data_IF_715519065179
#
_entry.id   IF_715519065179
#
_cell.length_a   1.000
_cell.length_b   1.000
_cell.length_c   1.000
_cell.angle_alpha   90.00
_cell.angle_beta   90.00
_cell.angle_gamma   90.00
#
_symmetry.space_group_name_H-M   'P 1'
#
loop_
_entity.id
_entity.type
_entity.pdbx_description
1 polymer ?
#
# COMPACT_ATOMS: atom_id res chain seq x y z
N UNK A 1 -29.16 0.85 -8.49
CA UNK A 1 -29.70 0.70 -7.29
C UNK A 1 -30.24 2.13 -6.29
N UNK A 2 -30.84 1.93 -5.23
CA UNK A 2 -31.48 3.11 -4.18
C UNK A 2 -30.49 3.39 -3.60
N UNK A 3 -30.05 4.31 -3.46
CA UNK A 3 -28.68 4.97 -2.31
C UNK A 3 -28.81 3.90 -1.23
N UNK A 4 -30.24 3.40 -0.23
CA UNK A 4 -30.41 2.65 0.93
C UNK A 4 -30.06 1.53 0.27
N UNK A 5 -30.22 0.84 -0.60
CA UNK A 5 -29.34 -0.84 -0.83
C UNK A 5 -28.19 -0.43 -0.79
N UNK A 6 -27.60 0.32 -1.17
CA UNK A 6 -26.62 0.43 -0.86
C UNK A 6 -25.72 0.46 0.35
N UNK A 7 -26.03 0.59 1.48
CA UNK A 7 -25.93 0.73 3.07
C UNK A 7 -25.73 -0.30 2.94
N UNK A 8 -27.45 -0.82 2.91
CA UNK A 8 -27.70 -2.91 3.15
C UNK A 8 -26.46 -3.43 2.40
N UNK A 9 -25.98 -3.33 1.08
CA UNK A 9 -24.77 -4.08 0.34
C UNK A 9 -23.78 -3.80 1.16
N UNK A 10 -23.57 -2.52 2.02
CA UNK A 10 -21.89 -2.65 2.69
C UNK A 10 -22.27 -2.86 4.09
N UNK A 11 -23.40 -2.64 4.92
CA UNK A 11 -23.62 -3.60 5.78
C UNK A 11 -23.09 -5.26 5.71
N UNK A 12 -23.50 -6.08 5.18
CA UNK A 12 -23.51 -7.38 4.74
C UNK A 12 -22.43 -7.54 4.52
N UNK A 13 -21.17 -6.75 3.36
CA UNK A 13 -20.00 -7.24 3.74
C UNK A 13 -18.90 -6.93 4.86
N UNK A 14 -19.28 -5.64 5.49
CA UNK A 14 -18.74 -5.30 6.39
C UNK A 14 -19.01 -6.56 7.95
N UNK A 15 -20.39 -6.99 7.82
CA UNK A 15 -20.33 -7.98 9.01
C UNK A 15 -19.79 -9.20 8.19
N UNK A 16 -19.68 -9.75 7.56
CA UNK A 16 -18.73 -10.36 6.79
C UNK A 16 -17.09 -10.75 6.98
N UNK A 17 -16.85 -8.88 7.15
CA UNK A 17 -15.02 -8.39 7.25
C UNK A 17 -14.37 -8.85 8.07
N UNK A 18 -13.14 -9.49 8.19
CA UNK A 18 -12.37 -9.83 9.07
C UNK A 18 -10.99 -9.49 8.90
N UNK A 19 -10.71 -8.36 8.76
CA UNK A 19 -9.26 -7.70 8.88
C UNK A 19 -8.22 -8.37 8.62
N UNK A 20 -8.11 -9.24 9.87
CA UNK A 20 -6.95 -10.05 9.74
C UNK A 20 -6.79 -11.14 8.49
N UNK A 21 -8.03 -11.74 8.16
CA UNK A 21 -7.60 -12.58 7.34
C UNK A 21 -7.39 -12.18 5.51
N UNK A 22 -7.90 -10.96 5.30
CA UNK A 22 -7.93 -10.69 3.34
C UNK A 22 -7.89 -9.04 3.73
N UNK A 23 -6.80 -8.44 2.53
CA UNK A 23 -6.65 -6.88 2.33
C UNK A 23 -8.45 -6.72 1.95
N UNK A 24 -8.93 -5.83 2.48
CA UNK A 24 -10.07 -4.99 2.34
C UNK A 24 -10.57 -5.32 1.01
N UNK A 25 -9.85 -4.51 -0.17
CA UNK A 25 -10.13 -4.55 -1.40
C UNK A 25 -10.44 -5.94 -2.47
N UNK A 26 -9.85 -6.77 -1.77
CA UNK A 26 -10.05 -8.41 -2.05
C UNK A 26 -11.32 -8.74 -1.72
N UNK A 27 -11.30 -8.78 -0.45
CA UNK A 27 -12.79 -8.81 -0.17
C UNK A 27 -14.15 -8.19 -0.64
N UNK A 28 -13.68 -6.64 -0.73
CA UNK A 28 -15.29 -6.55 -1.52
C UNK A 28 -15.35 -6.61 -2.58
N UNK A 29 -14.02 -7.19 -3.71
CA UNK A 29 -13.75 -7.45 -4.82
C UNK A 29 -14.75 -8.83 -4.86
N UNK A 30 -14.50 -9.83 -4.01
CA UNK A 30 -14.98 -10.85 -3.99
C UNK A 30 -16.56 -11.04 -3.52
N UNK A 31 -16.96 -10.59 -3.14
CA UNK A 31 -18.32 -9.78 -2.19
C UNK A 31 -19.16 -9.55 -3.28
N UNK A 32 -18.89 -8.78 -3.80
CA UNK A 32 -19.24 -7.43 -5.03
C UNK A 32 -19.48 -8.69 -6.82
N UNK A 33 -18.34 -9.43 -6.62
CA UNK A 33 -18.34 -10.16 -7.81
C UNK A 33 -19.92 -10.99 -7.85
N UNK A 34 -20.33 -11.57 -7.20
CA UNK A 34 -21.09 -12.06 -6.85
C UNK A 34 -22.63 -11.30 -6.58
N UNK A 35 -22.69 -10.22 -6.83
CA UNK A 35 -23.74 -9.46 -7.06
C UNK A 35 -24.01 -8.85 -8.40
N UNK A 36 -24.70 -9.66 -9.58
CA UNK A 36 -24.29 -8.89 -10.85
C UNK A 36 -25.34 -8.15 -10.48
N UNK A 37 -26.68 -7.37 -9.89
CA UNK A 37 -27.55 -6.34 -10.12
C UNK A 37 -26.59 -5.03 -9.51
N UNK A 38 -25.33 -5.15 -9.21
CA UNK A 38 -24.96 -4.00 -9.05
C UNK A 38 -23.75 -3.30 -10.34
N UNK A 39 -24.21 -2.57 -10.60
CA UNK A 39 -23.75 -1.85 -11.87
C UNK A 39 -22.30 -1.16 -11.33
N UNK A 40 -21.08 -0.62 -12.40
CA UNK A 40 -20.10 -0.03 -11.87
C UNK A 40 -20.25 1.58 -11.39
N UNK A 41 -21.27 2.49 -11.16
CA UNK A 41 -21.30 3.12 -10.08
C UNK A 41 -22.05 3.02 -8.93
N UNK A 42 -23.08 1.87 -8.93
CA UNK A 42 -23.52 1.03 -7.91
C UNK A 42 -22.13 0.25 -6.80
N UNK A 43 -21.40 -0.52 -7.48
CA UNK A 43 -20.35 -0.89 -6.77
C UNK A 43 -19.18 -0.03 -6.12
N UNK A 44 -19.16 1.24 -7.25
CA UNK A 44 -17.95 2.39 -6.55
C UNK A 44 -18.69 3.12 -4.99
N UNK A 45 -19.85 3.47 -5.53
CA UNK A 45 -20.62 3.85 -3.70
C UNK A 45 -20.43 3.25 -2.66
N UNK A 46 -20.82 1.36 -3.05
CA UNK A 46 -20.83 0.73 -2.17
C UNK A 46 -19.23 0.37 -1.43
N UNK A 47 -18.77 0.62 -1.81
CA UNK A 47 -17.32 0.69 -1.66
C UNK A 47 -16.89 1.98 -1.06
N UNK A 48 -17.48 3.43 -1.41
CA UNK A 48 -16.88 4.53 -0.71
C UNK A 48 -17.38 4.50 0.68
N UNK A 49 -18.61 3.67 0.55
CA UNK A 49 -19.48 3.73 1.94
C UNK A 49 -18.24 2.76 3.18
N UNK A 50 -18.31 2.00 2.43
CA UNK A 50 -17.02 0.79 3.64
C UNK A 50 -15.75 1.67 4.13
N UNK A 51 -15.32 1.77 2.92
CA UNK A 51 -14.12 2.45 2.95
C UNK A 51 -13.54 3.89 3.94
N UNK A 52 -15.00 4.53 3.96
CA UNK A 52 -15.49 5.54 4.69
C UNK A 52 -15.82 5.26 6.15
N UNK A 53 -16.29 4.29 6.68
CA UNK A 53 -16.85 3.34 8.06
C UNK A 53 -15.32 3.14 8.30
N UNK A 54 -14.58 1.57 7.29
CA UNK A 54 -13.50 1.52 7.82
C UNK A 54 -12.04 2.28 8.27
N UNK A 55 -11.85 3.45 7.69
CA UNK A 55 -10.68 4.85 7.61
C UNK A 55 -11.04 4.86 9.30
N UNK A 56 -12.25 5.30 9.77
CA UNK A 56 -12.69 5.85 10.96
C UNK A 56 -12.68 4.32 11.98
N UNK A 57 -12.71 3.21 11.32
CA UNK A 57 -12.90 2.26 12.41
C UNK A 57 -12.48 2.27 14.02
N UNK A 58 -10.86 2.72 14.87
CA UNK A 58 -10.76 2.92 15.47
C UNK A 58 -11.49 3.70 16.19
N UNK A 59 -12.00 4.45 16.19
CA UNK A 59 -12.92 5.64 16.42
C UNK A 59 -14.06 5.55 16.86
N UNK A 60 -14.74 4.37 15.93
CA UNK A 60 -16.21 4.04 16.14
C UNK A 60 -15.73 2.82 17.21
N UNK A 61 -14.91 2.00 17.06
CA UNK A 61 -14.43 0.75 18.37
C UNK A 61 -14.75 1.29 19.43
N UNK A 62 -13.89 2.57 19.69
CA UNK A 62 -14.01 3.33 20.83
C UNK A 62 -14.95 3.90 21.47
N UNK A 63 -16.08 4.46 20.10
CA UNK A 63 -17.63 4.82 20.57
C UNK A 63 -18.22 4.35 21.40
N UNK A 64 -17.80 2.52 20.82
CA UNK A 64 -18.94 1.14 21.01
C UNK A 64 -18.24 0.42 22.34
N UNK A 65 -17.34 1.15 22.91
CA UNK A 65 -16.54 0.16 24.16
C UNK A 65 -16.14 -1.15 23.78
N UNK A 66 -15.37 -1.11 22.21
CA UNK A 66 -15.26 -2.65 21.65
C UNK A 66 -13.40 -2.47 21.65
N UNK A 67 -12.75 -3.24 22.15
CA UNK A 67 -11.73 -3.15 21.67
C UNK A 67 -10.98 -2.82 20.30
N UNK A 68 -9.61 -2.34 20.27
CA UNK A 68 -9.40 -1.39 19.00
C UNK A 68 -9.31 -2.95 17.95
N UNK A 69 -9.53 -4.30 17.79
CA UNK A 69 -9.03 -5.49 16.93
C UNK A 69 -10.49 -6.12 16.91
N UNK A 70 -11.64 -5.42 17.14
CA UNK A 70 -13.24 -6.21 17.22
C UNK A 70 -13.85 -5.72 16.29
N UNK A 71 -13.49 -5.80 14.72
CA UNK A 71 -14.52 -5.56 13.84
C UNK A 71 -15.18 -6.88 13.20
N UNK A 72 -16.40 -7.21 14.16
CA UNK A 72 -17.20 -8.23 13.88
C UNK A 72 -18.49 -8.53 13.46
N UNK A 73 -18.79 -7.32 13.35
CA UNK A 73 -20.18 -6.66 12.97
C UNK A 73 -20.15 -5.70 12.24
N UNK A 74 -20.98 -5.20 11.22
CA UNK A 74 -21.11 -3.97 10.40
C UNK A 74 -21.75 -3.47 10.69
N UNK A 75 -22.79 -3.54 11.27
CA UNK A 75 -24.11 -2.69 11.64
C UNK A 75 -24.25 -1.82 12.72
N UNK A 76 -23.65 -2.31 14.29
CA UNK A 76 -23.07 -1.36 15.26
C UNK A 76 -21.37 0.07 14.26
N UNK A 77 -20.93 -0.75 13.51
CA UNK A 77 -20.05 0.41 12.77
C UNK A 77 -20.50 1.27 12.21
N UNK A 78 -21.50 1.04 11.27
CA UNK A 78 -22.67 2.05 10.32
C UNK A 78 -22.88 2.80 11.28
N UNK A 79 -23.84 2.26 12.27
CA UNK A 79 -24.83 3.24 12.94
C UNK A 79 -24.20 4.21 13.83
N UNK A 80 -22.92 3.81 14.19
CA UNK A 80 -22.16 4.46 15.11
C UNK A 80 -21.25 5.74 14.34
N UNK A 81 -21.07 5.70 12.49
CA UNK A 81 -20.60 6.08 11.81
C UNK A 81 -21.95 7.31 11.45
N UNK A 82 -22.63 6.88 11.13
CA UNK A 82 -23.69 7.72 10.72
C UNK A 82 -24.05 8.67 12.13
N UNK A 83 -24.41 8.29 12.84
CA UNK A 83 -24.96 8.96 14.38
C UNK A 83 -23.70 10.17 14.22
N UNK A 84 -22.24 9.86 14.34
CA UNK A 84 -21.54 10.74 14.41
C UNK A 84 -20.92 11.64 13.43
N UNK A 85 -21.19 11.09 11.99
CA UNK A 85 -20.91 12.03 11.33
C UNK A 85 -22.26 12.69 10.03
N UNK A 86 -23.27 11.64 10.02
CA UNK A 86 -24.35 12.19 9.38
C UNK A 86 -26.09 12.91 9.89
N UNK A 87 -25.74 12.10 11.19
CA UNK A 87 -26.73 12.71 12.14
C UNK A 87 -28.16 11.77 12.00
N UNK A 88 -28.95 12.27 13.13
CA UNK A 88 -29.94 11.11 13.26
C UNK A 88 -31.20 11.11 12.27
N UNK A 89 -31.33 11.98 11.66
CA UNK A 89 -32.06 11.75 10.59
C UNK A 89 -31.87 11.27 9.39
N UNK A 90 -30.61 11.17 9.01
CA UNK A 90 -30.22 10.59 7.81
C UNK A 90 -30.05 8.85 8.61
N UNK A 91 -29.92 8.54 9.88
CA UNK A 91 -30.45 7.16 9.93
C UNK A 91 -31.73 6.27 9.89
N UNK A 92 -32.38 7.31 10.24
CA UNK A 92 -33.87 7.06 10.07
C UNK A 92 -34.66 6.63 8.38
N UNK A 93 -33.66 7.55 7.93
CA UNK A 93 -34.03 7.78 6.19
C UNK A 93 -33.12 6.58 5.93
N UNK A 94 -32.06 6.11 6.22
CA UNK A 94 -31.36 4.63 5.92
C UNK A 94 -32.06 3.41 6.22
N UNK A 95 -32.17 3.06 7.69
CA UNK A 95 -32.82 2.16 7.82
C UNK A 95 -33.97 2.12 8.07
N UNK A 96 -34.81 2.45 7.45
CA UNK A 96 -36.08 2.37 6.90
C UNK A 96 -36.99 1.08 7.01
N UNK A 97 -35.97 -0.12 6.44
CA UNK A 97 -36.57 -1.30 6.22
C UNK A 97 -37.89 -1.64 4.75
N UNK A 98 -37.85 -0.59 4.15
CA UNK A 98 -38.33 -0.61 3.03
C UNK A 98 -37.56 -0.97 1.56
N UNK A 99 -38.23 -2.20 1.12
CA UNK A 99 -37.54 -2.92 0.09
C UNK A 99 -36.60 -3.42 0.05
N UNK A 100 -34.99 -2.97 -0.06
CA UNK A 100 -33.61 -3.47 0.06
C UNK A 100 -33.04 -2.65 0.85
N UNK A 101 -33.40 -1.80 1.78
CA UNK A 101 -32.87 -0.85 2.91
C UNK A 101 -32.42 -1.80 4.27
N UNK A 102 -31.76 -1.36 4.82
CA UNK A 102 -31.39 -2.40 6.35
C UNK A 102 -33.01 -1.97 7.19
N UNK A 103 -33.04 -2.98 8.10
CA UNK A 103 -34.07 -3.02 8.80
C UNK A 103 -33.84 -1.84 9.67
N UNK A 104 -35.08 -1.53 10.31
CA UNK A 104 -35.49 -0.39 11.64
C UNK A 104 -34.47 -0.54 12.80
N UNK A 105 -34.11 0.73 13.02
CA UNK A 105 -33.59 0.38 14.38
C UNK A 105 -34.19 -0.21 15.73
N UNK A 106 -33.83 -0.90 16.30
CA UNK A 106 -33.98 -1.07 17.50
C UNK A 106 -33.97 0.30 18.88
N UNK A 107 -35.41 0.01 19.58
CA UNK A 107 -35.16 0.54 20.43
C UNK A 107 -33.65 0.93 21.48
N UNK A 108 -32.85 -0.02 21.27
CA UNK A 108 -31.82 -0.38 21.80
C UNK A 108 -30.78 0.66 21.14
N UNK A 109 -30.96 -0.01 19.44
CA UNK A 109 -29.88 1.28 18.75
C UNK A 109 -30.50 2.51 18.69
N UNK A 110 -31.20 2.94 19.17
CA UNK A 110 -31.98 4.50 18.70
C UNK A 110 -31.30 4.83 19.70
N UNK A 111 -31.61 4.00 21.44
CA UNK A 111 -31.18 4.70 22.77
C UNK A 111 -29.53 5.01 22.78
N UNK A 112 -28.33 4.26 22.09
CA UNK A 112 -27.44 4.02 21.82
C UNK A 112 -27.16 5.10 20.97
N UNK A 113 -27.80 5.73 20.04
CA UNK A 113 -27.36 6.45 19.15
C UNK A 113 -27.21 7.96 20.00
N UNK A 114 -28.45 8.58 20.72
CA UNK A 114 -28.80 9.44 21.27
C UNK A 114 -27.22 9.63 22.64
N UNK A 115 -26.53 8.63 22.49
CA UNK A 115 -25.26 8.74 23.52
C UNK A 115 -24.36 9.99 22.87
N UNK A 116 -24.23 9.57 21.31
CA UNK A 116 -23.39 9.44 20.72
C UNK A 116 -23.03 10.70 20.33
N UNK A 117 -21.43 11.49 20.78
CA UNK A 117 -21.42 12.84 20.33
C UNK A 117 -20.13 12.57 20.03
N UNK A 118 -19.71 13.56 18.99
CA UNK A 118 -18.11 13.68 18.67
C UNK A 118 -17.48 14.93 19.70
N UNK A 119 -18.02 15.41 20.87
CA UNK A 119 -17.73 16.00 21.96
C UNK A 119 -17.52 15.19 23.32
N UNK A 120 -17.65 14.47 23.18
CA UNK A 120 -17.04 12.90 24.10
C UNK A 120 -15.71 12.93 23.91
N UNK A 121 -15.10 12.70 25.10
CA UNK A 121 -13.68 13.23 25.07
C UNK A 121 -12.87 11.58 24.90
N UNK A 122 -12.86 11.92 23.51
CA UNK A 122 -12.36 10.17 22.69
C UNK A 122 -10.59 10.80 23.08
N UNK A 123 -10.17 9.27 23.25
CA UNK A 123 -8.25 8.91 23.04
C UNK A 123 -8.23 10.39 22.13
N UNK A 124 -6.83 10.39 22.14
CA UNK A 124 -6.41 11.12 21.04
C UNK A 124 -5.48 10.35 19.83
N UNK A 125 -5.73 8.67 20.34
CA UNK A 125 -5.41 7.86 19.22
C UNK A 125 -6.28 8.10 18.39
N UNK A 126 -7.68 7.59 18.98
CA UNK A 126 -8.96 7.77 18.31
C UNK A 126 -9.57 8.81 17.75
N UNK A 127 -8.53 10.34 17.99
CA UNK A 127 -9.21 11.11 17.07
C UNK A 127 -8.17 11.09 16.52
N UNK A 128 -7.48 10.70 15.93
CA UNK A 128 -6.68 10.40 15.26
C UNK A 128 -6.76 9.32 14.01
N UNK A 129 -7.82 8.57 14.16
CA UNK A 129 -8.70 7.33 13.78
C UNK A 129 -7.62 6.21 14.21
N UNK A 130 -6.47 5.97 14.89
CA UNK A 130 -5.84 4.94 15.33
C UNK A 130 -6.18 4.10 16.54
N UNK A 131 -5.52 2.78 16.59
CA UNK A 131 -5.28 2.58 17.90
C UNK A 131 -4.50 2.61 19.01
N UNK A 132 -4.24 2.52 19.77
CA UNK A 132 -3.77 3.49 21.02
C UNK A 132 -2.17 2.77 20.89
N UNK A 133 -2.26 1.20 20.76
CA UNK A 133 -0.87 1.04 20.29
C UNK A 133 0.08 1.42 19.12
N UNK A 134 -0.98 1.49 18.10
CA UNK A 134 -0.35 1.66 16.35
C UNK A 134 0.06 3.55 16.61
N UNK A 135 -1.13 4.29 16.90
CA UNK A 135 -0.56 5.27 17.27
C UNK A 135 0.98 5.93 17.93
N UNK A 136 0.63 5.45 19.36
CA UNK A 136 2.00 5.42 20.13
C UNK A 136 3.26 4.88 19.14
N UNK A 137 3.04 4.01 18.50
CA UNK A 137 4.16 3.33 18.10
C UNK A 137 4.68 3.81 16.54
N UNK A 138 3.95 4.97 15.79
CA UNK A 138 3.60 5.44 14.80
C UNK A 138 4.42 6.90 15.26
N UNK A 139 4.17 7.35 16.70
CA UNK A 139 4.50 8.78 16.97
C UNK A 139 6.50 8.79 17.13
N UNK A 140 7.34 7.60 17.14
CA UNK A 140 8.52 7.58 16.78
C UNK A 140 8.88 8.08 15.50
N UNK A 141 8.16 7.72 14.91
CA UNK A 141 8.77 8.65 12.80
C UNK A 141 7.53 9.19 12.12
N UNK A 142 6.50 9.04 12.95
CA UNK A 142 5.53 10.11 12.04
C UNK A 142 5.43 11.18 12.64
N UNK A 143 5.05 12.77 11.97
CA UNK A 143 5.11 13.97 12.42
C UNK A 143 3.14 13.96 12.59
N UNK A 144 3.02 14.94 13.39
CA UNK A 144 1.29 15.59 13.41
C UNK A 144 0.76 15.41 11.38
N UNK A 145 1.30 16.05 11.16
CA UNK A 145 0.54 16.07 9.84
C UNK A 145 0.67 14.94 8.79
N UNK A 146 1.53 13.71 8.74
CA UNK A 146 1.00 12.72 8.92
C UNK A 146 -0.20 11.85 9.21
N UNK A 147 -0.38 12.01 10.74
CA UNK A 147 -1.85 11.60 10.99
C UNK A 147 -2.81 11.79 10.51
N UNK A 148 -2.66 13.76 10.02
CA UNK A 148 -3.68 14.08 9.45
C UNK A 148 -4.55 13.55 7.75
N UNK A 149 -3.21 13.21 7.04
CA UNK A 149 -2.80 12.50 5.95
C UNK A 149 -3.69 11.45 6.27
N UNK A 150 -3.31 9.85 7.61
CA UNK A 150 -4.10 9.34 7.07
C UNK A 150 -5.10 9.09 7.48
N UNK A 151 -5.78 10.09 7.45
CA UNK A 151 -7.73 10.49 7.51
C UNK A 151 -7.84 10.87 5.93
N UNK A 152 -7.17 11.24 4.65
CA UNK A 152 -7.28 11.18 3.67
C UNK A 152 -7.25 9.99 2.81
N UNK A 153 -7.81 10.30 1.68
CA UNK A 153 -7.89 9.20 0.85
C UNK A 153 -6.62 9.41 -0.56
N UNK A 154 -5.52 8.33 -0.61
CA UNK A 154 -4.64 8.26 -1.29
C UNK A 154 -4.73 8.41 -2.59
N UNK A 155 -3.53 9.33 -2.60
CA UNK A 155 -3.64 10.23 -3.92
C UNK A 155 -3.62 8.40 -5.08
N UNK A 156 -3.77 9.17 -6.62
CA UNK A 156 -4.09 7.98 -7.51
C UNK A 156 -2.38 8.08 -8.27
N UNK A 157 -1.17 7.84 -8.62
CA UNK A 157 -0.16 7.63 -9.19
C UNK A 157 -0.32 6.72 -10.54
N UNK A 158 0.49 7.09 -11.36
CA UNK A 158 0.67 5.86 -12.39
C UNK A 158 2.05 6.44 -12.05
N UNK A 159 2.93 5.26 -12.92
CA UNK A 159 4.20 5.21 -13.38
C UNK A 159 4.43 4.58 -15.12
N UNK A 160 5.08 6.12 -15.96
CA UNK A 160 4.69 5.70 -17.19
C UNK A 160 5.84 4.78 -17.57
N UNK A 161 5.81 3.99 -18.56
CA UNK A 161 6.57 2.94 -19.23
C UNK A 161 6.97 3.59 -20.77
N UNK A 162 6.51 4.73 -21.04
CA UNK A 162 6.85 5.55 -22.67
C UNK A 162 6.97 6.86 -22.02
N UNK A 163 7.68 7.35 -22.67
CA UNK A 163 7.99 9.04 -22.91
C UNK A 163 6.70 9.35 -22.03
N UNK A 164 6.62 10.35 -21.17
CA UNK A 164 6.25 11.01 -19.66
C UNK A 164 5.46 12.06 -21.06
N UNK A 165 5.79 12.76 -21.36
CA UNK A 165 4.84 13.89 -22.32
C UNK A 165 3.80 13.06 -23.67
N UNK A 166 4.36 11.99 -23.89
CA UNK A 166 3.64 11.50 -24.76
C UNK A 166 2.34 10.68 -24.30
N UNK A 167 2.40 10.36 -23.21
CA UNK A 167 1.27 9.83 -22.51
C UNK A 167 0.45 10.71 -21.75
N UNK A 168 1.27 12.12 -21.04
CA UNK A 168 0.31 13.10 -20.81
C UNK A 168 -0.79 13.75 -21.52
N UNK A 169 0.26 13.71 -22.80
CA UNK A 169 -0.79 14.57 -23.61
C UNK A 169 -1.71 13.60 -24.61
N UNK A 170 -1.92 11.97 -24.12
CA UNK A 170 -2.79 11.16 -24.81
C UNK A 170 -3.82 11.31 -23.74
N UNK A 171 -3.78 11.22 -22.53
CA UNK A 171 -4.77 11.09 -20.91
C UNK A 171 -5.17 12.67 -21.15
N UNK A 172 -4.67 13.41 -21.28
CA UNK A 172 -4.98 14.76 -21.08
C UNK A 172 -6.42 14.92 -22.39
N UNK A 173 -6.97 14.61 -23.23
CA UNK A 173 -8.03 14.42 -24.66
C UNK A 173 -9.25 13.69 -23.68
N UNK A 174 -9.03 13.12 -22.05
CA UNK A 174 -10.20 13.32 -21.78
C UNK A 174 -10.09 14.02 -20.77
N UNK A 175 -10.82 15.38 -20.79
CA UNK A 175 -11.17 16.33 -20.04
C UNK A 175 -11.85 16.40 -18.82
N UNK A 176 -12.14 14.66 -18.25
CA UNK A 176 -12.40 14.64 -16.87
C UNK A 176 -11.39 13.88 -16.35
N UNK A 177 -10.48 13.85 -16.69
CA UNK A 177 -8.70 13.65 -16.36
C UNK A 177 -8.13 14.74 -15.97
N UNK A 178 -7.85 14.89 -14.87
CA UNK A 178 -6.49 15.66 -14.71
C UNK A 178 -4.99 15.22 -14.18
N UNK A 179 -3.68 15.73 -15.14
CA UNK A 179 -2.71 15.28 -14.74
C UNK A 179 -1.72 16.18 -14.43
N UNK A 180 -0.84 16.07 -12.91
CA UNK A 180 -0.17 16.43 -12.74
C UNK A 180 1.34 15.63 -12.20
N UNK A 181 2.42 16.17 -12.72
CA UNK A 181 3.34 15.40 -12.68
C UNK A 181 3.70 15.57 -11.10
N UNK A 182 4.13 14.89 -10.30
CA UNK A 182 4.66 14.48 -8.93
C UNK A 182 6.36 15.27 -8.36
N UNK A 183 6.51 14.75 -7.28
CA UNK A 183 7.75 15.85 -6.88
C UNK A 183 9.07 15.47 -7.50
N UNK A 184 9.23 13.95 -7.20
CA UNK A 184 10.31 13.41 -7.17
C UNK A 184 10.90 12.20 -8.30
N UNK A 185 9.70 11.44 -8.77
CA UNK A 185 9.99 10.46 -9.72
C UNK A 185 9.81 11.65 -11.36
N UNK A 186 11.37 11.00 -12.24
CA UNK A 186 10.20 12.00 -13.70
C UNK A 186 9.83 11.08 -14.36
N UNK A 187 9.45 9.66 -13.84
CA UNK A 187 8.19 8.89 -14.00
C UNK A 187 6.81 8.89 -14.18
N UNK A 188 6.24 9.95 -12.74
CA UNK A 188 5.22 9.64 -12.09
C UNK A 188 4.21 11.02 -12.56
N UNK A 189 3.37 10.37 -12.76
CA UNK A 189 1.86 11.29 -12.81
C UNK A 189 0.69 11.10 -11.83
N UNK A 190 -0.02 12.14 -11.16
CA UNK A 190 -0.83 12.13 -10.69
C UNK A 190 -2.13 12.46 -11.09
N UNK A 191 -2.82 11.83 -11.06
CA UNK A 191 -4.36 11.15 -11.58
C UNK A 191 -5.12 11.99 -10.79
N UNK A 192 -6.37 12.78 -10.77
CA UNK A 192 -7.56 13.45 -10.44
C UNK A 192 -8.50 13.20 -11.37
N UNK A 193 -9.93 13.49 -10.96
CA UNK A 193 -11.18 13.58 -11.56
C UNK A 193 -11.63 12.49 -11.96
N UNK A 194 -12.41 12.41 -12.88
CA UNK A 194 -13.05 10.39 -12.81
C UNK A 194 -12.77 9.52 -14.13
N UNK A 195 -11.94 8.87 -13.46
CA UNK A 195 -11.10 7.79 -14.57
C UNK A 195 -11.26 6.54 -14.34
N UNK A 196 -11.39 5.67 -15.38
CA UNK A 196 -11.23 4.38 -15.41
C UNK A 196 -9.99 3.94 -16.16
N UNK A 197 -8.99 3.90 -15.28
CA UNK A 197 -7.38 4.07 -16.04
C UNK A 197 -6.75 2.58 -17.16
N UNK A 198 -7.52 1.60 -15.56
CA UNK A 198 -7.90 0.50 -16.16
C UNK A 198 -8.18 -0.27 -17.37
N UNK A 199 -9.51 -0.08 -17.88
CA UNK A 199 -9.86 0.01 -18.93
C UNK A 199 -9.63 0.86 -20.16
N UNK A 200 -8.64 2.20 -19.94
CA UNK A 200 -8.01 2.50 -21.34
C UNK A 200 -6.66 1.42 -22.08
N UNK A 201 -7.10 1.84 -23.70
CA UNK A 201 -6.11 1.15 -24.36
C UNK A 201 -4.66 1.05 -24.15
N UNK A 202 -3.47 2.41 -23.32
CA UNK A 202 -2.48 2.46 -22.74
C UNK A 202 -2.40 1.66 -21.81
N UNK A 203 -3.10 1.65 -20.57
CA UNK A 203 -2.92 0.57 -19.76
C UNK A 203 -2.78 -1.14 -20.24
N UNK A 204 -3.73 -1.09 -20.98
CA UNK A 204 -4.02 -2.65 -21.62
C UNK A 204 -2.70 -3.18 -22.49
N UNK A 205 -1.91 -1.79 -23.11
CA UNK A 205 -1.12 -2.03 -23.98
C UNK A 205 0.41 -2.23 -23.03
N UNK A 206 0.48 -1.89 -21.70
CA UNK A 206 1.77 -1.74 -20.79
C UNK A 206 2.34 -0.34 -20.58
N UNK A 207 1.57 0.84 -21.57
CA UNK A 207 1.89 1.82 -21.72
C UNK A 207 2.43 2.75 -20.35
N UNK A 208 1.41 2.43 -18.99
CA UNK A 208 1.92 2.66 -17.51
C UNK A 208 1.30 1.93 -16.80
N UNK A 209 1.59 1.75 -15.60
CA UNK A 209 1.32 0.94 -14.20
C UNK A 209 0.83 1.88 -13.62
N UNK A 210 -0.35 1.22 -12.74
CA UNK A 210 -0.72 1.85 -11.40
C UNK A 210 0.51 1.70 -10.07
N UNK A 211 0.92 3.04 -10.08
CA UNK A 211 2.05 3.06 -8.67
C UNK A 211 1.87 4.16 -8.46
N UNK A 212 2.21 3.87 -6.97
CA UNK A 212 2.46 5.01 -5.93
C UNK A 212 3.97 5.28 -6.38
N UNK A 213 3.76 6.73 -6.18
CA UNK A 213 5.27 7.55 -6.40
C UNK A 213 6.70 6.89 -5.31
N UNK A 214 6.20 6.71 -4.16
CA UNK A 214 7.23 6.05 -3.29
C UNK A 214 7.54 4.59 -4.18
N UNK A 215 6.97 3.76 -4.21
CA UNK A 215 7.16 2.56 -4.94
C UNK A 215 7.74 2.83 -6.16
N UNK A 216 8.08 4.18 -6.81
CA UNK A 216 8.63 4.18 -8.10
C UNK A 216 9.96 4.47 -7.68
N UNK A 217 10.19 5.69 -6.70
CA UNK A 217 11.53 5.75 -6.37
C UNK A 217 12.44 4.63 -5.84
N UNK A 218 11.84 3.73 -4.92
CA UNK A 218 12.88 2.60 -4.78
C UNK A 218 13.68 2.28 -5.78
N UNK A 219 12.82 2.01 -6.90
CA UNK A 219 12.99 1.34 -8.27
C UNK A 219 13.98 1.54 -9.40
N UNK A 220 14.05 3.62 -9.27
CA UNK A 220 15.01 4.21 -9.98
C UNK A 220 16.04 4.26 -8.57
N UNK A 221 16.33 4.44 -7.68
CA UNK A 221 17.30 4.18 -6.72
C UNK A 221 18.11 2.90 -6.55
N UNK A 222 17.44 2.08 -7.47
CA UNK A 222 18.15 0.60 -7.78
C UNK A 222 19.11 0.96 -8.86
N UNK A 223 19.29 2.41 -9.29
CA UNK A 223 19.98 2.55 -10.55
C UNK A 223 20.14 1.38 -11.58
N UNK A 224 19.26 0.81 -12.05
CA UNK A 224 20.18 -0.42 -13.20
C UNK A 224 20.67 -0.11 -14.15
N UNK A 225 21.67 -0.59 -14.20
CA UNK A 225 22.78 -0.47 -15.47
C UNK A 225 22.79 -1.92 -16.79
N UNK A 226 23.53 -1.25 -17.86
CA UNK A 226 23.30 -2.31 -18.82
C UNK A 226 24.56 -3.18 -18.31
N UNK A 227 23.86 -4.92 -18.45
CA UNK A 227 24.53 -6.27 -17.67
C UNK A 227 24.59 -6.54 -16.46
N UNK A 228 24.07 -5.77 -15.93
CA UNK A 228 23.56 -5.72 -14.42
C UNK A 228 22.68 -7.41 -14.59
N UNK A 229 23.20 -8.48 -13.35
CA UNK A 229 21.85 -8.68 -13.41
C UNK A 229 21.42 -8.48 -11.72
N UNK A 230 20.45 -8.46 -11.91
CA UNK A 230 19.23 -7.74 -10.85
C UNK A 230 18.58 -8.81 -10.31
N UNK A 231 18.34 -9.37 -9.00
CA UNK A 231 17.35 -9.95 -8.15
C UNK A 231 16.40 -9.37 -7.86
N UNK A 232 15.59 -9.29 -7.84
CA UNK A 232 14.29 -9.00 -7.07
C UNK A 232 13.91 -10.28 -6.13
N UNK A 233 14.17 -10.91 -4.90
CA UNK A 233 13.80 -11.70 -3.84
C UNK A 233 11.68 -11.71 -3.26
N UNK A 234 11.57 -10.70 -3.27
CA UNK A 234 10.33 -10.37 -2.74
C UNK A 234 9.19 -9.82 -3.59
N UNK A 235 9.16 -10.09 -5.50
CA UNK A 235 8.54 -9.33 -6.34
C UNK A 235 7.12 -9.04 -6.53
N UNK A 236 6.70 -10.13 -5.51
CA UNK A 236 4.82 -9.56 -5.26
C UNK A 236 4.60 -9.66 -7.16
N UNK A 237 3.17 -8.94 -7.07
CA UNK A 237 2.80 -9.09 -8.20
C UNK A 237 3.98 -7.89 -9.27
N UNK A 238 4.59 -7.91 -9.56
CA UNK A 238 6.15 -7.64 -10.16
C UNK A 238 6.36 -6.08 -10.05
N UNK A 239 6.04 -5.42 -9.52
CA UNK A 239 5.47 -3.40 -9.19
C UNK A 239 6.84 -3.26 -9.58
N UNK A 240 7.95 -3.37 -9.13
CA UNK A 240 9.32 -3.30 -8.56
C UNK A 240 10.23 -3.81 -10.06
N UNK A 241 9.90 -5.29 -9.79
CA UNK A 241 10.57 -5.67 -10.76
C UNK A 241 10.43 -5.66 -12.61
N UNK A 242 9.23 -5.44 -12.55
CA UNK A 242 8.96 -4.59 -14.54
C UNK A 242 9.38 -2.97 -14.27
N UNK A 243 9.76 -2.61 -13.43
CA UNK A 243 10.16 -0.89 -13.46
C UNK A 243 11.68 -1.02 -13.58
N UNK A 244 11.85 -1.68 -12.97
CA UNK A 244 13.59 -1.99 -13.65
C UNK A 244 13.77 -2.80 -14.67
N UNK A 245 13.17 -3.71 -15.42
CA UNK A 245 13.11 -4.07 -16.38
C UNK A 245 12.78 -3.07 -17.51
N UNK A 246 12.12 -2.44 -17.37
CA UNK A 246 11.60 -1.45 -17.90
C UNK A 246 12.39 -0.34 -18.07
N UNK A 247 13.21 0.21 -16.82
CA UNK A 247 14.28 1.28 -16.84
C UNK A 247 15.62 0.46 -17.55
N UNK A 248 15.71 -0.47 -17.55
CA UNK A 248 16.77 -0.99 -18.63
C UNK A 248 16.69 -2.04 -19.02
N UNK A 249 16.46 -2.30 -20.25
CA UNK A 249 16.35 -3.35 -21.05
C UNK A 249 17.38 -4.55 -21.92
N UNK A 250 18.59 -3.59 -21.06
CA UNK A 250 20.06 -4.65 -21.03
C UNK A 250 20.37 -4.97 -19.92
N UNK A 251 19.72 -4.85 -18.74
CA UNK A 251 20.35 -5.29 -17.45
C UNK A 251 18.56 -6.80 -17.76
N UNK A 252 19.65 -8.04 -16.66
CA UNK A 252 18.90 -9.63 -16.56
C UNK A 252 18.46 -8.88 -15.37
N UNK A 253 16.70 -9.16 -15.02
CA UNK A 253 15.82 -9.40 -14.00
C UNK A 253 15.61 -11.17 -13.72
N UNK A 254 15.96 -11.33 -12.35
CA UNK A 254 15.14 -12.52 -11.68
C UNK A 254 14.10 -11.94 -10.90
N UNK A 255 13.02 -12.49 -10.42
CA UNK A 255 12.18 -11.87 -10.12
C UNK A 255 11.57 -12.83 -9.54
N UNK A 256 11.99 -13.24 -7.96
CA UNK A 256 10.88 -14.40 -7.36
C UNK A 256 9.97 -13.81 -5.89
N UNK A 257 8.94 -15.15 -5.94
CA UNK A 257 8.48 -14.54 -4.75
C UNK A 257 7.46 -16.05 -4.53
N UNK A 258 7.54 -16.07 -2.94
CA UNK A 258 6.68 -17.02 -2.40
C UNK A 258 5.29 -18.11 -3.07
N UNK A 259 5.14 -17.00 -3.49
CA UNK A 259 3.12 -17.00 -4.29
C UNK A 259 3.10 -17.06 -5.57
N UNK A 260 3.11 -18.52 -6.16
CA UNK A 260 3.11 -18.25 -7.39
C UNK A 260 1.69 -17.45 -8.51
N UNK A 261 1.03 -17.20 -7.47
CA UNK A 261 -0.10 -16.57 -8.56
C UNK A 261 0.00 -15.02 -8.43
N UNK A 262 0.87 -14.65 -7.64
CA UNK A 262 1.52 -12.83 -7.38
C UNK A 262 2.54 -13.37 -9.17
N UNK A 263 2.75 -14.19 -9.33
CA UNK A 263 4.29 -14.19 -10.41
C UNK A 263 3.91 -14.20 -11.67
N UNK A 264 2.37 -14.94 -11.44
CA UNK A 264 1.73 -15.49 -12.75
C UNK A 264 0.83 -14.02 -13.19
N UNK A 265 0.67 -12.98 -12.26
CA UNK A 265 0.10 -11.56 -12.73
C UNK A 265 1.02 -10.74 -13.06
N UNK A 266 2.52 -10.55 -12.44
CA UNK A 266 3.71 -10.27 -13.06
C UNK A 266 4.19 -10.57 -14.70
N UNK A 267 4.08 -12.11 -14.74
CA UNK A 267 4.11 -12.47 -16.28
C UNK A 267 3.45 -12.00 -17.19
N UNK A 268 1.96 -12.00 -16.80
CA UNK A 268 0.98 -11.29 -17.91
C UNK A 268 1.46 -10.10 -18.02
N UNK A 269 1.48 -9.36 -17.00
CA UNK A 269 2.17 -7.46 -17.17
C UNK A 269 3.36 -7.53 -17.84
N UNK A 270 4.51 -8.46 -17.94
CA UNK A 270 5.97 -8.16 -18.23
C UNK A 270 5.48 -8.36 -19.95
N UNK A 271 4.65 -9.39 -20.02
CA UNK A 271 4.23 -10.13 -21.74
C UNK A 271 3.59 -7.97 -22.20
N UNK A 272 2.27 -7.94 -21.40
CA UNK A 272 1.97 -6.94 -22.11
C UNK A 272 2.61 -5.83 -21.98
N UNK A 273 3.86 -5.22 -21.31
CA UNK A 273 4.76 -4.36 -21.37
C UNK A 273 6.08 -4.74 -22.56
N UNK A 274 5.80 -5.90 -23.44
CA UNK A 274 7.00 -6.43 -24.13
C UNK A 274 8.03 -6.58 -23.11
N UNK A 275 8.13 -7.22 -22.10
CA UNK A 275 9.25 -7.31 -21.24
C UNK A 275 10.28 -8.19 -21.59
N UNK A 276 11.39 -8.53 -22.27
CA UNK A 276 11.81 -10.11 -22.33
C UNK A 276 13.18 -10.58 -21.58
N UNK A 277 13.34 -9.43 -20.82
CA UNK A 277 14.90 -9.35 -19.88
C UNK A 277 14.32 -10.05 -18.54
N UNK A 278 13.09 -10.18 -18.17
CA UNK A 278 13.35 -10.42 -16.72
C UNK A 278 12.37 -12.19 -16.59
N UNK A 279 12.88 -12.97 -15.94
CA UNK A 279 12.43 -14.18 -15.85
C UNK A 279 11.84 -13.82 -14.16
N UNK A 280 10.19 -15.08 -14.33
CA UNK A 280 9.91 -15.68 -12.63
C UNK A 280 10.26 -16.64 -12.47
N UNK A 281 10.39 -17.13 -11.07
CA UNK A 281 10.55 -18.27 -10.55
C UNK A 281 10.41 -18.54 -9.08
N UNK A 282 10.12 -19.50 -8.62
CA UNK A 282 9.88 -19.95 -7.20
C UNK A 282 10.79 -19.55 -6.23
N UNK A 283 10.33 -18.65 -5.60
CA UNK A 283 11.26 -17.97 -4.31
C UNK A 283 12.25 -19.77 -3.76
N UNK A 284 11.21 -20.79 -2.93
CA UNK A 284 11.49 -21.56 -2.51
C UNK A 284 12.74 -22.49 -3.26
N UNK A 285 12.57 -22.85 -4.60
CA UNK A 285 13.50 -23.43 -5.53
C UNK A 285 15.23 -22.75 -5.39
N UNK A 286 14.42 -20.83 -5.98
CA UNK A 286 15.57 -20.63 -5.84
C UNK A 286 16.62 -20.12 -4.97
N UNK A 287 16.16 -20.35 -3.75
CA UNK A 287 16.88 -19.63 -2.40
C UNK A 287 17.76 -21.22 -2.34
N UNK A 288 17.60 -22.53 -2.44
CA UNK A 288 18.53 -23.43 -3.06
C UNK A 288 19.38 -23.92 -4.00
N UNK A 289 19.21 -23.10 -4.79
CA UNK A 289 20.02 -23.46 -5.51
C UNK A 289 21.26 -22.73 -4.99
N UNK A 290 22.83 -23.19 -5.58
CA UNK A 290 23.38 -22.84 -5.24
C UNK A 290 24.65 -21.90 -6.41
N UNK A 291 24.14 -22.46 -7.12
CA UNK A 291 24.48 -21.85 -8.15
C UNK A 291 24.24 -20.13 -8.34
N UNK A 292 22.86 -19.80 -7.56
CA UNK A 292 22.97 -18.32 -7.75
C UNK A 292 23.79 -17.66 -6.70
N UNK A 293 24.50 -18.29 -6.05
CA UNK A 293 25.37 -17.82 -4.64
C UNK A 293 26.54 -16.87 -5.43
N UNK A 294 26.58 -15.28 -4.88
CA UNK A 294 27.38 -14.17 -5.28
C UNK A 294 27.28 -14.09 -6.70
N UNK A 295 26.17 -13.98 -7.41
CA UNK A 295 25.67 -14.06 -9.01
C UNK A 295 25.35 -13.03 -9.25
N UNK A 296 25.04 -11.81 -8.04
CA UNK A 296 23.42 -10.47 -9.06
C UNK A 296 24.67 -9.54 -8.72
N UNK A 297 24.60 -8.34 -9.41
CA UNK A 297 25.10 -6.98 -9.18
C UNK A 297 24.47 -6.24 -8.21
N UNK A 298 23.43 -6.55 -8.16
CA UNK A 298 22.12 -6.04 -7.29
C UNK A 298 20.96 -6.67 -6.97
N UNK A 299 20.91 -7.05 -6.15
CA UNK A 299 19.60 -7.85 -4.78
C UNK A 299 18.79 -6.80 -4.24
N UNK A 300 17.31 -6.67 -4.65
CA UNK A 300 16.65 -5.93 -3.92
C UNK A 300 15.71 -6.70 -3.16
N UNK A 301 15.73 -6.57 -1.83
CA UNK A 301 14.65 -6.93 -1.11
C UNK A 301 13.60 -6.23 -0.53
N UNK A 302 12.44 -5.57 -1.49
CA UNK A 302 11.29 -5.40 -1.07
C UNK A 302 10.01 -6.23 -0.06
N UNK A 303 10.90 -5.89 1.41
CA UNK A 303 10.38 -7.26 2.20
C UNK A 303 8.54 -7.06 2.75
N UNK A 304 8.77 -8.57 2.61
CA UNK A 304 6.63 -8.18 3.67
C UNK A 304 6.82 -7.66 4.72
N UNK A 305 5.65 -6.62 5.48
CA UNK A 305 6.68 -5.67 6.32
C UNK A 305 4.73 -5.43 6.60
N UNK A 306 4.73 -4.57 7.72
CA UNK A 306 3.52 -4.26 8.55
C UNK A 306 2.28 -3.26 7.47
N UNK A 307 3.19 -2.98 6.40
CA UNK A 307 1.83 -1.56 5.66
C UNK A 307 2.07 -0.73 6.05
N UNK A 308 1.87 -0.15 7.34
CA UNK A 308 2.07 0.88 8.12
C UNK A 308 2.04 2.37 7.33
N UNK A 309 3.24 2.39 5.90
CA UNK A 309 2.88 3.21 5.04
C UNK A 309 1.89 3.59 4.33
N UNK A 310 1.13 2.54 4.31
CA UNK A 310 0.20 2.62 2.94
C UNK A 310 -1.76 2.86 3.75
N UNK A 311 -1.56 3.22 5.01
CA UNK A 311 -2.86 3.24 6.01
C UNK A 311 -3.95 4.25 5.12
N UNK A 312 -3.50 4.50 4.21
CA UNK A 312 -4.33 5.64 3.39
C UNK A 312 -5.41 4.48 2.51
N UNK A 313 -4.78 3.56 1.61
CA UNK A 313 -5.22 2.56 0.93
C UNK A 313 -5.78 1.14 1.15
N UNK A 314 -5.12 0.76 2.74
CA UNK A 314 -5.32 0.17 3.07
C UNK A 314 -5.64 0.39 5.08
N UNK A 315 -6.93 1.12 5.24
CA UNK A 315 -7.27 1.22 6.67
C UNK A 315 -7.49 0.41 7.27
N UNK A 316 -8.01 -0.28 6.63
CA UNK A 316 -7.86 -2.06 7.59
C UNK A 316 -6.90 -2.11 8.52
N UNK A 317 -5.59 -1.94 8.21
CA UNK A 317 -4.37 -2.16 8.51
C UNK A 317 -4.26 -1.30 9.89
N UNK A 318 -4.88 -0.53 10.34
CA UNK A 318 -5.44 0.44 11.83
C UNK A 318 -5.97 -0.79 12.93
N UNK A 319 -6.58 -1.42 11.84
CA UNK A 319 -7.31 -2.61 13.34
C UNK A 319 -6.80 -4.35 13.13
N UNK A 320 -6.09 -4.42 12.08
CA UNK A 320 -6.02 -5.56 11.85
C UNK A 320 -4.28 -5.98 12.70
N UNK A 321 -3.83 -4.89 12.58
CA UNK A 321 -1.86 -5.43 13.03
C UNK A 321 -2.18 -5.21 14.77
N UNK A 322 -0.76 -5.85 15.23
CA UNK A 322 -1.09 -5.54 16.64
C UNK A 322 0.86 -5.90 16.82
N UNK A 323 1.42 -5.92 17.87
CA UNK A 323 2.68 -6.34 18.63
C UNK A 323 2.99 -7.68 17.99
N UNK A 324 2.60 -8.59 18.24
CA UNK A 324 3.10 -10.30 17.46
C UNK A 324 2.96 -10.09 15.99
N UNK A 325 2.11 -9.46 15.38
CA UNK A 325 2.27 -9.74 14.02
C UNK A 325 3.58 -8.56 13.50
N UNK A 326 3.76 -7.51 14.18
CA UNK A 326 5.10 -6.83 14.17
C UNK A 326 6.46 -8.08 14.32
N UNK A 327 5.91 -8.35 15.15
CA UNK A 327 7.62 -9.58 15.55
C UNK A 327 7.88 -10.29 14.59
N UNK A 328 6.75 -10.98 14.11
CA UNK A 328 7.06 -11.89 12.98
C UNK A 328 7.35 -11.97 11.45
N UNK A 329 7.24 -9.93 11.30
CA UNK A 329 7.92 -9.45 10.60
C UNK A 329 8.72 -9.16 10.21
N UNK A 330 9.49 -8.94 11.76
CA UNK A 330 10.76 -8.71 12.14
C UNK A 330 11.48 -9.65 11.65
N UNK A 331 11.03 -11.08 12.01
CA UNK A 331 11.90 -12.20 12.12
C UNK A 331 11.55 -12.78 10.55
N UNK A 332 10.60 -12.38 9.89
CA UNK A 332 10.96 -12.83 8.31
C UNK A 332 12.05 -11.81 7.81
N UNK A 333 11.86 -10.11 7.83
CA UNK A 333 12.75 -9.47 7.36
C UNK A 333 14.17 -9.77 7.89
N UNK A 334 14.03 -10.25 8.87
CA UNK A 334 15.70 -10.52 9.08
C UNK A 334 16.42 -12.01 8.35
N UNK A 335 15.35 -13.12 8.15
CA UNK A 335 15.84 -14.37 7.67
C UNK A 335 15.96 -13.64 6.21
N UNK A 336 15.25 -12.62 5.29
CA UNK A 336 15.21 -12.16 4.37
C UNK A 336 16.69 -11.80 3.71
N UNK A 337 17.28 -10.73 4.81
CA UNK A 337 18.23 -10.04 4.84
C UNK A 337 19.66 -10.85 4.54
N UNK A 338 19.56 -12.16 5.74
CA UNK A 338 20.43 -12.96 5.78
C UNK A 338 20.72 -14.22 4.25
N UNK A 339 19.50 -14.23 3.81
CA UNK A 339 19.43 -15.13 2.51
C UNK A 339 19.67 -14.00 1.56
N UNK A 340 19.42 -13.20 1.19
CA UNK A 340 19.68 -11.91 0.37
C UNK A 340 21.33 -11.89 -0.05
N UNK A 341 21.94 -11.10 1.16
CA UNK A 341 23.25 -11.23 1.22
C UNK A 341 23.98 -12.07 0.52
N UNK A 342 23.90 -13.78 0.09
CA UNK A 342 24.33 -14.82 0.10
C UNK A 342 24.06 -14.77 -1.98
N UNK A 343 23.12 -14.10 -2.62
CA UNK A 343 23.02 -13.95 -3.91
C UNK A 343 23.99 -12.37 -4.25
N UNK A 344 24.39 -11.78 -3.72
CA UNK A 344 25.01 -10.31 -3.55
C UNK A 344 26.43 -10.98 -4.25
N UNK A 345 27.20 -10.44 -5.22
CA UNK A 345 28.43 -10.65 -5.98
C UNK A 345 29.22 -9.72 -5.88
N UNK A 346 30.37 -9.92 -5.98
CA UNK A 346 31.65 -8.98 -5.35
C UNK A 346 31.25 -8.08 -5.62
N UNK A 347 31.73 -6.42 -4.74
CA UNK A 347 31.02 -5.42 -5.43
C UNK A 347 29.92 -5.18 -5.36
N UNK A 348 28.67 -6.14 -5.36
CA UNK A 348 27.38 -5.86 -5.83
C UNK A 348 26.83 -5.02 -4.69
N UNK A 349 25.52 -4.65 -4.85
CA UNK A 349 24.95 -4.03 -3.75
C UNK A 349 23.46 -4.70 -3.27
N UNK A 350 23.03 -4.32 -1.97
CA UNK A 350 22.15 -5.43 -1.68
C UNK A 350 21.35 -3.88 -1.25
N UNK A 351 19.85 -4.08 -1.55
CA UNK A 351 18.78 -3.14 -1.25
C UNK A 351 17.85 -3.31 -0.50
N UNK A 352 17.85 -2.79 0.54
CA UNK A 352 16.43 -3.29 1.34
C UNK A 352 15.53 -2.13 1.71
N UNK A 353 14.20 -2.69 1.51
CA UNK A 353 13.07 -1.61 1.23
C UNK A 353 11.87 -2.06 2.34
N UNK A 354 10.82 -1.45 2.54
CA UNK A 354 9.42 -1.97 2.64
C UNK A 354 8.59 -0.16 2.25
N UNK A 355 7.50 -0.80 2.82
CA UNK A 355 6.43 0.52 3.01
C UNK A 355 5.68 0.19 4.83
N UNK A 356 6.97 0.02 5.51
CA UNK A 356 6.34 0.75 6.55
C UNK A 356 6.77 2.44 7.25
N UNK A 357 6.56 2.52 8.12
CA UNK A 357 6.70 3.75 8.90
C UNK A 357 7.48 3.39 10.19
N UNK A 358 7.87 1.92 10.54
CA UNK A 358 8.16 1.66 11.71
C UNK A 358 9.51 1.29 11.44
N UNK A 359 9.90 1.92 12.97
CA UNK A 359 11.53 2.09 13.27
C UNK A 359 12.37 0.70 13.30
N UNK A 360 11.40 -0.24 14.00
CA UNK A 360 11.95 -1.69 14.08
C UNK A 360 11.96 -2.58 12.85
N UNK A 361 10.70 -2.22 11.90
CA UNK A 361 11.29 -2.70 10.26
C UNK A 361 11.69 -1.99 10.09
N UNK A 362 12.98 -0.60 10.01
CA UNK A 362 13.51 -0.05 9.15
C UNK A 362 14.93 0.16 9.62
N UNK A 363 14.97 0.83 10.39
CA UNK A 363 16.54 1.60 10.71
C UNK A 363 17.43 0.62 11.61
N UNK A 364 16.59 -0.21 12.24
CA UNK A 364 16.77 -1.24 13.26
C UNK A 364 17.22 -2.54 12.63
N UNK A 365 16.48 -2.71 11.62
CA UNK A 365 16.40 -3.78 10.48
C UNK A 365 18.17 -3.73 9.80
N UNK A 366 18.23 -2.58 8.86
CA UNK A 366 19.44 -1.84 8.27
C UNK A 366 20.53 -1.57 9.48
N UNK A 367 20.56 -1.47 10.59
CA UNK A 367 21.41 -1.31 11.32
C UNK A 367 21.60 -2.12 11.84
N UNK A 368 20.94 -3.24 12.61
CA UNK A 368 21.53 -4.79 12.60
C UNK A 368 22.10 -5.57 11.79
N UNK A 369 21.42 -5.35 10.39
CA UNK A 369 22.25 -6.21 8.83
C UNK A 369 24.05 -5.93 9.50
N UNK A 370 24.03 -4.24 9.27
CA UNK A 370 25.58 -4.23 9.46
C UNK A 370 26.19 -4.23 10.68
N UNK A 371 25.70 -4.61 11.30
CA UNK A 371 26.59 -5.18 12.64
C UNK A 371 26.85 -6.77 12.57
N UNK A 372 26.07 -7.57 11.75
CA UNK A 372 26.15 -9.12 12.09
C UNK A 372 26.63 -9.19 10.36
N UNK A 373 27.20 -8.38 9.58
CA UNK A 373 27.41 -8.29 7.96
C UNK A 373 28.80 -7.46 7.82
N UNK A 374 29.95 -7.45 8.22
CA UNK A 374 31.02 -6.38 8.37
C UNK A 374 31.84 -6.59 6.94
N UNK A 375 31.46 -7.35 5.92
CA UNK A 375 31.62 -7.02 4.66
C UNK A 375 30.66 -6.22 3.79
N UNK A 376 29.86 -5.74 4.67
CA UNK A 376 28.75 -4.71 3.52
C UNK A 376 28.84 -3.33 4.13
N UNK A 377 28.99 -2.03 3.55
CA UNK A 377 29.13 -0.92 3.71
C UNK A 377 27.78 0.03 3.41
N UNK A 378 27.46 0.99 4.37
CA UNK A 378 26.47 1.51 4.02
C UNK A 378 26.66 2.52 2.84
N UNK A 379 25.71 2.64 1.96
CA UNK A 379 25.29 3.89 1.30
C UNK A 379 24.38 4.73 1.71
N UNK A 380 25.20 6.05 0.86
CA UNK A 380 23.96 7.41 1.32
C UNK A 380 23.05 7.62 0.45
N UNK A 381 21.83 7.30 0.60
CA UNK A 381 20.63 7.48 -0.07
C UNK A 381 20.91 8.32 -0.65
N UNK A 382 20.75 9.52 -0.04
CA UNK A 382 21.32 11.21 -0.91
C UNK A 382 21.61 10.99 -1.60
N UNK A 383 23.10 10.76 -2.00
CA UNK A 383 23.87 10.85 -3.26
C UNK A 383 23.25 10.51 -4.54
N UNK A 384 22.35 9.03 -4.09
CA UNK A 384 21.83 8.78 -5.22
C UNK A 384 20.66 9.36 -5.09
N UNK A 385 19.52 9.75 -4.37
CA UNK A 385 18.63 10.45 -4.88
C UNK A 385 18.85 11.76 -5.72
N UNK A 386 20.13 12.26 -5.62
CA UNK A 386 20.90 13.85 -5.56
C UNK A 386 21.23 13.16 -7.13
N UNK A 387 21.39 12.34 -8.01
CA UNK A 387 21.44 11.70 -9.29
C UNK A 387 20.35 11.57 -9.96
N UNK A 388 19.16 10.79 -9.25
CA UNK A 388 18.32 9.93 -10.13
C UNK A 388 16.64 10.62 -9.71
N UNK A 389 16.55 11.48 -8.86
CA UNK A 389 15.22 12.35 -8.81
C UNK A 389 15.12 13.34 -8.90
N UNK A 390 13.77 14.12 -9.40
CA UNK A 390 13.45 15.52 -9.92
C UNK A 390 14.54 16.24 -8.99
N UNK A 391 13.92 15.74 -7.69
CA UNK A 391 14.35 16.52 -6.48
C UNK A 391 14.75 15.36 -5.36
N UNK A 392 16.04 15.74 -4.24
CA UNK A 392 15.80 14.71 -3.48
C UNK A 392 14.94 14.85 -2.15
N UNK A 393 13.83 14.11 -1.10
CA UNK A 393 13.67 14.62 -0.06
C UNK A 393 14.21 14.93 0.96
N UNK A 394 14.05 16.03 1.92
CA UNK A 394 14.52 16.64 2.73
C UNK A 394 15.55 16.34 3.40
N UNK A 395 14.68 15.38 4.07
CA UNK A 395 14.95 14.29 5.41
C UNK A 395 16.20 13.56 4.87
N UNK A 396 16.21 13.27 3.79
CA UNK A 396 16.75 11.54 3.44
C UNK A 396 18.67 12.12 3.54
N UNK A 397 19.39 11.33 4.36
CA UNK A 397 20.53 11.02 4.44
C UNK A 397 21.01 9.17 3.95
N UNK A 398 21.47 8.61 5.14
CA UNK A 398 22.28 7.66 4.96
C UNK A 398 20.18 6.37 4.19
N UNK A 399 19.38 6.60 5.07
CA UNK A 399 18.55 6.43 4.40
C UNK A 399 17.20 7.08 3.80
N UNK A 400 16.43 6.48 3.24
CA UNK A 400 15.17 7.08 1.97
C UNK A 400 14.09 6.91 3.08
N UNK A 401 13.49 7.62 3.36
CA UNK A 401 12.22 7.78 4.72
C UNK A 401 11.73 8.24 4.16
N UNK A 402 10.08 8.32 3.40
CA UNK A 402 9.13 8.80 2.53
C UNK A 402 8.08 8.70 4.03
N UNK A 403 7.04 9.68 3.84
CA UNK A 403 6.10 9.91 4.36
C UNK A 403 4.55 10.51 3.81
N UNK A 404 3.13 10.57 4.31
CA UNK A 404 2.22 10.99 3.77
C UNK A 404 2.68 12.37 3.94
N UNK A 405 2.92 12.75 5.08
CA UNK A 405 2.64 14.23 5.80
C UNK A 405 3.64 15.03 4.82
N UNK A 406 5.05 14.71 4.60
CA UNK A 406 5.89 15.39 4.43
C UNK A 406 6.20 15.05 2.86
N UNK A 407 5.82 14.45 2.22
CA UNK A 407 6.06 13.76 0.59
C UNK A 407 4.90 13.92 -0.12
N UNK A 408 4.07 13.74 0.42
CA UNK A 408 2.70 13.33 -0.31
C UNK A 408 2.88 12.25 -0.91
N UNK A 409 3.48 11.35 -0.80
CA UNK A 409 3.53 9.72 -1.13
C UNK A 409 2.72 9.08 -0.35
N UNK A 410 2.77 7.54 -0.46
CA UNK A 410 2.80 6.82 0.96
C UNK A 410 4.40 6.87 1.45
N UNK A 411 3.92 5.81 2.93
CA UNK A 411 5.07 5.99 3.33
C UNK A 411 6.22 4.83 3.43
N UNK A 412 7.35 5.08 2.76
CA UNK A 412 8.16 4.06 2.77
C UNK A 412 10.01 4.14 3.12
N UNK A 413 10.48 3.11 3.26
CA UNK A 413 11.93 3.04 3.46
C UNK A 413 12.97 2.41 2.88
N UNK A 414 14.03 3.03 2.37
CA UNK A 414 15.24 2.28 1.81
C UNK A 414 16.16 2.30 2.60
N UNK A 415 17.32 1.29 2.37
CA UNK A 415 18.70 1.38 3.01
C UNK A 415 19.60 0.85 1.95
N UNK A 416 20.50 0.79 1.65
CA UNK A 416 21.64 0.93 0.33
C UNK A 416 22.57 0.26 1.00
N UNK A 417 22.93 -0.98 0.51
CA UNK A 417 24.44 -1.44 1.20
C UNK A 417 25.25 -2.04 0.21
N UNK A 418 26.36 -1.72 0.01
CA UNK A 418 27.55 -2.56 -0.93
C UNK A 418 28.41 -3.36 0.00
N UNK A 419 28.29 -4.57 -1.38
CA UNK A 419 29.55 -5.30 -0.72
C UNK A 419 30.77 -5.38 -1.07
N UNK A 420 31.66 -5.35 0.10
CA UNK A 420 33.08 -5.06 -0.17
C UNK A 420 33.97 -5.74 -0.82
#
# INVERSE_FOLDING_TARGET
MRHNAHHQTALEILDTYRPTKSPLANHIKNELKNRRYAGSKDRRAITEIIYTVMRRAPLLLEALGLPEWEIKKGRPLMLTYLALYQGAGTIDDIFCGDGHSPSICTDAEHDFIKTLSLEKGFSKAAQNWMGEWLFTVLQETCDPKDFDQFKEQAPFDIRVNLPLDHIKKILEQDETITLEETAFSPLSLRVSGQHNLQNHPLFQEGAFDIQDESSQIVSLLCDPKPSMKILDLCAGAGGKSLALAALCPEAEITATDIAPHRLDIAQKRARQQGLTNIRFTDHRAFIRDVSHIDLYDLVLVDAPCSGTGTLRRHPELKVSLSPDIIDDYIRLQRQLLIDAQRFVGPKGRLVYATCSLLKRENQDQAKRFLEDHPFFSEVKAKDICDKLLKKTPKETDFFLELTPGRHKTDGFFAAFFDKN
#
